data_IF_901102642884
#
_entry.id   IF_901102642884
#
_cell.length_a   1.000
_cell.length_b   1.000
_cell.length_c   1.000
_cell.angle_alpha   90.00
_cell.angle_beta   90.00
_cell.angle_gamma   90.00
#
_symmetry.space_group_name_H-M   'P 1'
#
loop_
_entity.id
_entity.type
_entity.pdbx_description
1 polymer ?
#
# COMPACT_ATOMS: atom_id res chain seq x y z
N UNK A 1 -15.20 8.48 6.18
CA UNK A 1 -14.45 8.36 4.72
C UNK A 1 -13.19 8.60 6.02
N UNK A 2 -12.22 7.68 5.31
CA UNK A 2 -10.74 8.07 5.91
C UNK A 2 -10.05 9.02 4.51
N UNK A 3 -9.46 10.15 5.13
CA UNK A 3 -8.05 10.88 4.54
C UNK A 3 -6.91 10.20 4.64
N UNK A 4 -5.89 10.59 3.33
CA UNK A 4 -4.99 9.87 3.82
C UNK A 4 -4.21 11.23 2.91
N UNK A 5 -3.05 12.03 3.42
CA UNK A 5 -2.08 12.26 2.65
C UNK A 5 -1.43 11.89 2.27
N UNK A 6 -0.89 12.10 0.77
CA UNK A 6 0.46 11.08 0.09
C UNK A 6 1.31 12.14 -0.25
N UNK A 7 2.60 12.14 0.29
CA UNK A 7 4.06 12.96 -0.19
C UNK A 7 4.67 11.85 -0.46
N UNK A 8 5.68 12.24 -1.96
CA UNK A 8 6.88 11.36 -2.53
C UNK A 8 7.79 10.91 -1.53
N UNK A 9 7.97 9.76 -1.04
CA UNK A 9 9.37 9.61 -0.44
C UNK A 9 10.42 10.01 -0.90
N UNK A 10 11.25 9.46 -0.11
CA UNK A 10 12.99 9.90 -0.26
C UNK A 10 13.33 10.16 -1.64
N UNK A 11 13.65 7.86 -1.40
CA UNK A 11 13.83 7.68 -2.85
C UNK A 11 13.74 7.55 -4.00
N UNK A 12 12.06 7.23 -4.17
CA UNK A 12 11.25 8.09 -5.64
C UNK A 12 11.89 9.13 -5.72
N UNK A 13 11.63 10.24 -4.62
CA UNK A 13 12.21 11.85 -5.73
C UNK A 13 13.65 12.37 -5.66
N UNK A 14 14.04 11.34 -5.07
CA UNK A 14 15.48 11.40 -5.19
C UNK A 14 15.55 10.85 -6.94
N UNK A 15 15.56 9.87 -7.36
CA UNK A 15 15.64 9.32 -8.08
C UNK A 15 14.46 10.14 -9.29
N UNK A 16 13.83 10.60 -9.36
CA UNK A 16 13.31 11.60 -10.06
C UNK A 16 13.99 12.83 -10.70
N UNK A 17 15.19 13.36 -9.88
CA UNK A 17 15.67 14.81 -9.89
C UNK A 17 16.90 13.96 -10.70
N UNK A 18 17.93 12.77 -10.75
CA UNK A 18 19.04 12.06 -11.15
C UNK A 18 18.72 11.17 -12.41
N UNK A 19 17.09 10.29 -11.89
CA UNK A 19 17.33 9.19 -12.99
C UNK A 19 18.02 7.79 -11.96
N UNK A 20 17.06 6.50 -12.60
CA UNK A 20 17.59 5.46 -11.94
C UNK A 20 18.85 5.26 -11.82
N UNK A 21 19.74 5.19 -13.32
CA UNK A 21 20.59 4.54 -13.27
C UNK A 21 21.74 5.71 -12.56
N UNK A 22 21.83 6.94 -12.83
CA UNK A 22 22.94 7.59 -12.02
C UNK A 22 22.64 7.79 -10.46
N UNK A 23 20.99 7.38 -10.07
CA UNK A 23 20.97 7.42 -8.59
C UNK A 23 21.83 5.91 -8.09
N UNK A 24 21.76 5.07 -8.73
CA UNK A 24 22.22 3.74 -8.11
C UNK A 24 23.26 3.65 -8.43
N UNK A 25 24.70 4.39 -9.08
CA UNK A 25 26.12 4.90 -8.65
C UNK A 25 26.22 5.80 -8.03
N UNK A 26 25.67 6.82 -8.04
CA UNK A 26 25.46 7.85 -6.87
C UNK A 26 25.95 7.66 -5.37
N UNK A 27 25.47 6.40 -5.33
CA UNK A 27 25.39 5.81 -3.86
C UNK A 27 26.98 5.65 -3.31
N UNK A 28 27.54 4.77 -4.54
CA UNK A 28 28.97 4.78 -4.08
C UNK A 28 29.83 5.92 -4.61
N UNK A 29 29.54 6.66 -5.52
CA UNK A 29 30.57 7.35 -5.97
C UNK A 29 30.39 9.06 -5.19
N UNK A 30 29.14 9.55 -5.44
CA UNK A 30 29.13 10.66 -4.61
C UNK A 30 27.91 10.54 -3.53
N UNK A 31 27.99 9.85 -1.61
CA UNK A 31 27.48 9.02 -1.34
C UNK A 31 27.17 10.93 -0.14
N UNK A 32 27.88 11.70 -0.49
CA UNK A 32 27.59 12.91 0.41
C UNK A 32 26.70 13.74 -0.52
N UNK A 33 26.35 13.69 -1.84
CA UNK A 33 25.04 14.26 -2.63
C UNK A 33 24.09 13.48 -2.46
N UNK A 34 24.18 12.43 -2.38
CA UNK A 34 22.83 11.77 -1.97
C UNK A 34 22.52 11.89 -0.49
N UNK A 35 23.21 11.80 0.15
CA UNK A 35 22.74 12.47 1.74
C UNK A 35 22.26 14.00 1.79
N UNK A 36 22.88 14.84 1.40
CA UNK A 36 22.49 16.34 1.26
C UNK A 36 21.03 16.29 0.36
N UNK A 37 20.34 15.68 -0.67
CA UNK A 37 19.15 15.41 -1.35
C UNK A 37 18.24 15.14 -0.69
N UNK A 38 18.45 13.51 0.07
CA UNK A 38 17.48 13.53 0.92
C UNK A 38 17.21 13.82 2.41
N UNK A 39 18.64 14.86 2.69
CA UNK A 39 18.50 15.61 3.85
C UNK A 39 17.24 16.71 3.78
N UNK A 40 17.39 17.72 2.97
CA UNK A 40 16.75 18.21 2.03
C UNK A 40 15.25 17.83 1.96
N UNK A 41 15.04 16.83 0.87
CA UNK A 41 13.87 16.27 1.14
C UNK A 41 13.21 15.56 2.12
N UNK A 42 13.88 15.86 3.23
CA UNK A 42 13.19 15.29 4.59
C UNK A 42 12.94 16.48 5.17
N UNK A 43 13.62 17.40 5.12
CA UNK A 43 12.93 19.11 5.61
C UNK A 43 12.18 19.81 5.38
N UNK A 44 11.55 19.54 3.79
CA UNK A 44 10.81 20.02 2.98
C UNK A 44 9.70 19.21 3.07
N UNK A 45 9.54 18.03 2.99
CA UNK A 45 8.28 16.93 3.77
C UNK A 45 7.92 17.54 4.83
N UNK A 46 8.91 17.48 6.23
CA UNK A 46 8.23 17.66 7.28
C UNK A 46 7.52 19.39 7.30
N UNK A 47 8.01 20.80 6.69
CA UNK A 47 7.26 21.68 6.74
C UNK A 47 6.32 22.05 5.76
N UNK A 48 5.86 20.81 4.92
CA UNK A 48 5.11 20.28 3.42
C UNK A 48 4.17 20.10 4.68
N UNK A 49 4.24 18.88 5.45
CA UNK A 49 3.17 18.35 6.44
C UNK A 49 2.48 19.34 7.11
N UNK A 50 3.77 20.15 7.90
CA UNK A 50 2.92 21.08 9.15
C UNK A 50 1.95 21.74 8.22
N UNK A 51 2.15 22.66 6.98
CA UNK A 51 1.12 23.29 6.42
C UNK A 51 0.13 22.65 5.94
N UNK A 52 0.00 21.54 5.00
CA UNK A 52 -0.90 20.98 4.69
C UNK A 52 -1.94 20.26 6.22
N UNK A 53 -1.51 19.77 6.89
CA UNK A 53 -2.22 19.63 8.03
C UNK A 53 -2.42 20.20 9.23
N UNK A 54 -2.14 21.67 9.14
CA UNK A 54 -2.18 22.69 9.73
C UNK A 54 -4.08 22.82 10.10
N UNK A 55 -5.13 22.82 9.14
CA UNK A 55 -6.20 23.10 8.92
C UNK A 55 -7.35 21.62 8.44
N UNK A 56 -6.39 20.49 8.35
CA UNK A 56 -7.34 19.29 7.96
C UNK A 56 -6.49 18.60 8.46
N UNK A 57 -7.46 17.65 9.59
CA UNK A 57 -7.01 16.22 10.16
C UNK A 57 -6.55 15.27 9.01
N UNK A 58 -6.19 14.35 9.46
CA UNK A 58 -5.82 13.39 8.34
C UNK A 58 -5.62 11.70 9.32
N UNK A 59 -5.96 10.43 8.84
CA UNK A 59 -6.12 9.07 9.48
C UNK A 59 -4.78 8.58 9.39
N UNK A 60 -3.92 9.13 8.00
CA UNK A 60 -2.65 8.67 7.79
C UNK A 60 -2.18 9.62 6.91
N UNK A 61 -0.23 9.33 7.07
CA UNK A 61 0.14 9.84 5.77
C UNK A 61 0.83 8.73 5.32
N UNK A 62 0.70 8.90 3.72
CA UNK A 62 1.30 7.69 2.79
C UNK A 62 2.88 8.19 2.34
N UNK A 63 3.80 7.53 2.36
CA UNK A 63 5.30 7.91 1.71
C UNK A 63 5.18 6.81 0.41
N UNK A 64 4.86 7.55 -0.37
CA UNK A 64 5.41 6.76 -1.75
C UNK A 64 6.70 6.80 -2.10
N UNK A 65 7.16 5.70 -2.23
CA UNK A 65 8.61 5.19 -2.66
C UNK A 65 8.63 4.50 -3.96
N UNK A 66 8.19 3.72 -4.16
CA UNK A 66 7.82 2.74 -5.10
C UNK A 66 9.77 2.64 -5.15
N UNK A 67 10.16 1.41 -4.17
CA UNK A 67 11.99 1.05 -4.30
C UNK A 67 11.82 -0.10 -4.23
N UNK A 68 11.05 -0.82 -5.18
CA UNK A 68 11.16 -2.37 -4.98
C UNK A 68 10.76 -2.80 -6.85
N UNK A 69 11.59 -3.82 -6.97
CA UNK A 69 11.36 -4.52 -8.69
C UNK A 69 10.99 -5.92 -8.00
N UNK A 70 10.79 -6.52 -9.25
CA UNK A 70 10.16 -7.94 -9.04
C UNK A 70 10.48 -9.04 -7.71
N UNK A 71 11.87 -9.25 -7.88
CA UNK A 71 12.20 -9.87 -6.89
C UNK A 71 13.18 -9.62 -5.76
N UNK A 72 13.47 -7.95 -6.02
CA UNK A 72 14.29 -7.60 -4.62
C UNK A 72 13.56 -5.99 -4.58
N UNK A 73 14.67 -5.56 -3.50
CA UNK A 73 14.44 -3.86 -3.28
C UNK A 73 15.94 -3.26 -4.90
N UNK A 74 15.33 -2.03 -4.89
CA UNK A 74 16.83 -1.39 -5.77
C UNK A 74 18.27 -0.92 -5.36
N UNK A 75 17.92 -0.86 -3.87
CA UNK A 75 18.98 -0.33 -3.11
C UNK A 75 19.72 -1.40 -1.54
N UNK A 76 20.38 -1.52 -1.46
CA UNK A 76 20.32 -2.82 -0.43
C UNK A 76 20.09 -2.09 0.91
N UNK A 77 19.55 -3.06 1.93
CA UNK A 77 19.47 -2.78 3.38
C UNK A 77 20.29 -1.91 4.27
N UNK A 78 21.40 -2.00 3.85
CA UNK A 78 22.69 -1.81 3.99
C UNK A 78 22.62 -0.01 3.85
N UNK A 79 22.59 0.38 2.94
CA UNK A 79 21.93 1.73 2.03
C UNK A 79 20.47 2.34 2.29
N UNK A 80 19.90 1.36 2.76
CA UNK A 80 18.89 1.77 3.19
C UNK A 80 18.69 2.75 4.86
N UNK A 81 19.81 1.43 5.60
CA UNK A 81 19.50 2.19 6.56
C UNK A 81 20.49 3.50 6.81
N UNK A 82 21.76 3.63 5.64
CA UNK A 82 22.75 5.02 6.23
C UNK A 82 21.83 5.89 5.40
N UNK A 83 20.60 5.76 4.18
CA UNK A 83 20.93 7.35 3.60
C UNK A 83 19.39 7.12 4.09
N UNK A 84 18.03 6.68 4.61
CA UNK A 84 16.59 6.62 4.33
C UNK A 84 16.33 6.75 6.17
N UNK A 85 16.85 5.44 6.79
CA UNK A 85 16.10 5.20 8.36
C UNK A 85 16.40 6.30 9.37
N UNK A 86 17.12 6.98 9.22
CA UNK A 86 17.06 8.12 10.14
C UNK A 86 16.23 8.79 9.83
N UNK A 87 16.02 9.52 8.20
CA UNK A 87 15.45 10.54 7.99
C UNK A 87 13.74 9.78 7.87
N UNK A 88 13.73 8.72 7.98
CA UNK A 88 12.54 8.07 8.02
C UNK A 88 11.94 8.47 9.75
N UNK A 89 12.49 8.54 10.56
CA UNK A 89 12.35 8.41 11.56
C UNK A 89 11.57 9.22 12.35
N UNK A 90 12.35 10.53 11.61
CA UNK A 90 12.47 12.01 11.39
C UNK A 90 11.46 12.18 10.77
N UNK A 91 11.00 11.88 9.71
CA UNK A 91 9.14 12.68 9.15
C UNK A 91 8.07 11.46 10.03
N UNK A 92 8.33 10.30 10.70
CA UNK A 92 7.63 9.54 11.14
C UNK A 92 7.36 10.19 12.69
N UNK A 93 8.47 10.96 13.15
CA UNK A 93 8.21 11.48 14.09
C UNK A 93 7.51 12.45 14.46
N UNK A 94 7.65 13.81 13.32
CA UNK A 94 6.84 14.77 12.82
C UNK A 94 5.25 14.86 12.37
N UNK A 95 5.42 13.23 12.05
CA UNK A 95 3.95 13.00 11.78
C UNK A 95 3.00 12.67 12.84
N UNK A 96 3.75 11.98 13.63
CA UNK A 96 3.30 11.73 14.83
C UNK A 96 2.91 12.84 16.37
N UNK A 97 3.80 14.21 15.96
CA UNK A 97 3.86 15.31 16.39
C UNK A 97 2.58 16.15 15.95
N UNK A 98 2.58 16.10 14.75
CA UNK A 98 1.41 16.57 14.10
C UNK A 98 -0.21 15.87 14.44
N UNK A 99 0.11 14.98 14.69
CA UNK A 99 -1.43 13.96 16.18
C UNK A 99 -2.07 13.39 14.67
N UNK A 100 -1.42 12.56 13.76
CA UNK A 100 -1.88 11.67 12.47
C UNK A 100 -1.33 10.12 13.42
N UNK A 101 -2.13 9.63 13.05
CA UNK A 101 -1.81 8.27 14.05
C UNK A 101 -1.11 7.23 13.07
N UNK A 102 -1.18 7.21 11.70
CA UNK A 102 -0.34 6.18 10.73
C UNK A 102 0.41 6.78 9.93
N UNK A 103 1.28 6.17 9.93
CA UNK A 103 1.92 6.50 8.52
C UNK A 103 1.99 5.00 7.63
N UNK A 104 1.88 5.13 6.73
CA UNK A 104 2.26 4.37 5.46
C UNK A 104 3.04 4.22 4.20
N UNK A 105 3.90 3.51 3.84
CA UNK A 105 4.40 3.10 2.71
C UNK A 105 4.16 2.65 1.40
N UNK A 106 4.31 3.65 0.81
CA UNK A 106 4.02 2.58 -0.79
C UNK A 106 5.05 2.22 -1.76
N UNK A 107 5.15 1.06 -1.61
CA UNK A 107 6.23 0.50 -3.33
C UNK A 107 5.40 -1.00 -3.55
N UNK A 108 6.04 -0.55 -5.12
CA UNK A 108 5.09 -1.94 -5.95
C UNK A 108 6.33 -2.72 -5.26
N UNK A 109 6.41 -3.67 -6.46
CA UNK A 109 7.32 -4.78 -6.59
C UNK A 109 7.42 -5.98 -5.10
N UNK A 110 8.34 -7.27 -4.86
CA UNK A 110 8.52 -7.70 -4.07
C UNK A 110 9.02 -6.55 -2.59
N UNK A 111 8.25 -6.79 -1.71
CA UNK A 111 8.73 -5.92 -0.35
C UNK A 111 9.48 -6.55 0.90
N UNK A 112 9.34 -8.07 0.63
CA UNK A 112 10.10 -8.56 1.60
C UNK A 112 11.34 -8.29 2.54
N UNK A 113 12.20 -7.81 1.70
CA UNK A 113 13.64 -7.33 2.45
C UNK A 113 13.47 -5.50 3.11
N UNK A 114 12.34 -5.12 2.69
CA UNK A 114 12.03 -3.91 2.99
C UNK A 114 11.08 -3.79 4.44
N UNK A 115 10.44 -4.39 4.41
CA UNK A 115 9.13 -4.86 5.46
C UNK A 115 10.20 -5.01 7.07
N UNK A 116 11.32 -5.37 7.12
CA UNK A 116 11.75 -5.32 8.32
C UNK A 116 12.21 -3.94 8.62
N UNK A 117 12.88 -3.36 7.25
CA UNK A 117 13.30 -1.81 7.34
C UNK A 117 12.50 -0.99 7.84
N UNK A 118 11.14 -1.03 7.05
CA UNK A 118 10.34 -0.10 7.16
C UNK A 118 9.77 -0.13 8.81
N UNK A 119 9.53 -1.72 9.30
CA UNK A 119 9.18 -2.02 11.07
C UNK A 119 9.85 -1.61 11.68
N UNK A 120 12.10 -1.52 11.72
CA UNK A 120 12.71 -0.73 12.28
C UNK A 120 12.83 1.17 12.21
N UNK A 121 12.25 1.50 10.77
CA UNK A 121 11.55 2.45 10.89
C UNK A 121 10.87 3.38 11.66
N UNK A 122 9.68 2.43 11.99
CA UNK A 122 8.23 2.97 12.69
C UNK A 122 7.19 2.79 11.81
N UNK A 123 6.94 2.30 10.43
CA UNK A 123 5.98 2.36 9.84
C UNK A 123 4.87 1.50 10.27
N UNK A 124 3.64 1.91 10.02
CA UNK A 124 2.63 0.99 10.49
C UNK A 124 1.85 0.15 9.30
N UNK A 125 1.95 0.69 8.23
CA UNK A 125 1.18 -0.06 6.70
C UNK A 125 1.81 -0.05 5.66
N UNK A 126 2.20 -1.40 5.10
CA UNK A 126 2.83 -1.43 3.75
C UNK A 126 1.49 -1.79 2.97
N UNK A 127 2.21 -1.03 1.58
CA UNK A 127 0.99 -0.76 0.34
C UNK A 127 1.60 -0.86 -0.86
N UNK A 128 1.30 -1.24 -1.64
CA UNK A 128 0.20 -2.19 -1.66
C UNK A 128 1.41 -3.86 -1.43
N UNK A 129 0.55 -4.99 -1.11
CA UNK A 129 1.19 -6.07 -0.97
C UNK A 129 0.95 -6.63 -2.47
N UNK A 130 1.86 -6.29 -3.40
CA UNK A 130 1.84 -7.06 -4.95
C UNK A 130 2.16 -8.59 -4.85
N UNK A 131 0.99 -9.54 -5.06
CA UNK A 131 1.31 -10.90 -4.79
C UNK A 131 1.81 -11.46 -6.50
N UNK A 132 1.90 -10.36 -7.54
CA UNK A 132 2.49 -10.96 -8.82
C UNK A 132 4.00 -10.62 -8.81
N UNK A 133 4.25 -10.29 -7.34
CA UNK A 133 5.91 -9.54 -7.14
C UNK A 133 6.31 -10.31 -6.09
N UNK A 134 5.40 -11.42 -5.81
CA UNK A 134 5.87 -13.14 -5.29
C UNK A 134 5.73 -12.58 -3.85
N UNK A 135 5.07 -11.28 -3.34
CA UNK A 135 4.65 -11.45 -2.07
C UNK A 135 3.53 -12.23 -1.54
N UNK A 136 3.48 -12.56 -0.18
CA UNK A 136 2.70 -13.66 0.62
C UNK A 136 2.16 -12.80 1.94
N UNK A 137 0.97 -12.06 1.96
CA UNK A 137 0.90 -11.19 2.59
C UNK A 137 0.39 -12.23 4.33
N UNK A 138 0.20 -13.58 4.02
CA UNK A 138 -0.38 -14.86 4.86
C UNK A 138 1.13 -15.02 5.42
N UNK A 139 1.98 -15.37 4.90
CA UNK A 139 3.21 -15.68 5.46
C UNK A 139 3.73 -14.76 5.99
N UNK A 140 3.80 -13.74 5.74
CA UNK A 140 4.18 -12.24 6.25
C UNK A 140 3.86 -11.49 7.72
N UNK A 141 2.15 -11.99 7.47
CA UNK A 141 1.28 -11.90 8.50
C UNK A 141 1.78 -13.06 9.90
N UNK A 142 2.44 -14.17 9.47
CA UNK A 142 2.52 -15.17 10.21
C UNK A 142 4.06 -15.26 10.53
N UNK A 143 4.94 -14.39 10.00
CA UNK A 143 6.25 -13.71 10.37
C UNK A 143 6.23 -12.81 11.10
N UNK A 144 5.89 -11.33 11.23
CA UNK A 144 5.79 -10.27 11.62
C UNK A 144 4.78 -9.99 12.58
N UNK A 145 3.89 -11.01 12.64
CA UNK A 145 2.77 -10.50 13.72
C UNK A 145 1.94 -9.10 13.85
N UNK A 146 1.88 -8.53 14.45
CA UNK A 146 1.24 -7.09 14.72
C UNK A 146 1.87 -5.87 14.31
N UNK A 147 3.38 -6.52 14.41
CA UNK A 147 4.35 -5.21 13.86
C UNK A 147 4.40 -4.29 12.96
N UNK A 148 3.76 -5.17 11.42
CA UNK A 148 3.37 -3.77 10.94
C UNK A 148 1.69 -4.56 9.70
N UNK A 149 1.05 -3.42 10.00
CA UNK A 149 -0.39 -3.94 8.64
C UNK A 149 -0.50 -4.34 7.49
N UNK A 150 -0.80 -4.62 6.76
CA UNK A 150 -0.98 -5.20 5.08
C UNK A 150 -2.20 -4.32 4.69
N UNK A 151 -1.55 -3.58 3.40
CA UNK A 151 -3.23 -2.77 2.41
C UNK A 151 -2.95 -3.48 1.24
N UNK A 152 -3.86 -4.19 1.05
CA UNK A 152 -3.97 -4.97 -0.60
C UNK A 152 -4.12 -6.61 -0.58
N UNK A 153 -3.12 -7.38 -1.66
CA UNK A 153 -2.67 -8.35 -1.02
C UNK A 153 -4.28 -9.22 -1.99
N UNK A 154 -5.12 -9.02 -2.33
CA UNK A 154 -5.90 -9.91 -2.80
C UNK A 154 -5.33 -9.50 -4.93
N UNK A 155 -4.67 -11.06 -5.31
CA UNK A 155 -4.63 -11.17 -6.91
C UNK A 155 -5.10 -10.28 -8.00
N UNK A 156 -5.12 -9.51 -8.79
CA UNK A 156 -5.57 -9.17 -9.83
C UNK A 156 -6.14 -9.66 -10.66
N UNK A 157 -4.94 -11.05 -10.72
CA UNK A 157 -5.23 -12.03 -11.97
C UNK A 157 -6.39 -13.02 -11.95
N UNK A 158 -6.48 -13.17 -10.65
CA UNK A 158 -7.81 -14.03 -9.89
C UNK A 158 -9.19 -13.85 -9.61
N UNK A 159 -9.27 -12.48 -10.41
CA UNK A 159 -10.51 -11.64 -10.21
C UNK A 159 -10.82 -11.65 -11.49
N UNK A 160 -10.55 -13.23 -12.09
CA UNK A 160 -11.42 -13.56 -13.17
C UNK A 160 -13.26 -14.18 -13.44
N UNK A 161 -13.18 -15.10 -12.66
CA UNK A 161 -15.15 -15.19 -12.91
C UNK A 161 -15.38 -15.69 -11.11
N UNK A 162 -16.16 -16.04 -10.76
CA UNK A 162 -16.83 -15.74 -9.71
C UNK A 162 -16.36 -16.83 -8.40
N UNK A 163 -16.20 -18.05 -9.10
CA UNK A 163 -15.46 -19.52 -8.69
C UNK A 163 -13.49 -18.92 -8.22
N UNK A 164 -13.30 -18.45 -8.97
CA UNK A 164 -11.89 -18.27 -9.09
C UNK A 164 -11.54 -16.81 -8.21
N UNK A 165 -12.17 -15.87 -7.79
CA UNK A 165 -12.76 -14.72 -7.06
C UNK A 165 -12.87 -15.27 -5.72
N UNK A 166 -14.43 -15.85 -5.78
CA UNK A 166 -14.65 -16.94 -4.41
C UNK A 166 -12.94 -17.86 -3.67
N UNK A 167 -12.69 -18.28 -4.67
CA UNK A 167 -11.26 -19.18 -4.35
C UNK A 167 -10.47 -18.66 -4.00
N UNK A 168 -10.05 -16.73 -4.31
CA UNK A 168 -8.80 -16.33 -4.25
C UNK A 168 -9.20 -15.53 -2.55
N UNK A 169 -10.35 -14.93 -2.37
CA UNK A 169 -10.96 -14.44 -1.12
C UNK A 169 -10.86 -15.43 -0.19
N UNK A 170 -11.60 -16.43 -0.18
CA UNK A 170 -11.83 -17.12 0.90
C UNK A 170 -10.58 -18.35 1.32
N UNK A 171 -9.55 -17.85 0.39
CA UNK A 171 -8.06 -18.45 1.17
C UNK A 171 -7.39 -17.86 1.76
N UNK A 172 -7.83 -16.55 1.88
CA UNK A 172 -6.65 -15.81 2.76
C UNK A 172 -7.75 -14.52 3.62
N UNK A 173 -8.34 -13.92 2.50
CA UNK A 173 -9.32 -12.78 3.79
C UNK A 173 -9.46 -13.07 4.75
N UNK A 174 -10.34 -13.85 5.08
CA UNK A 174 -10.90 -14.31 6.50
C UNK A 174 -10.07 -14.45 7.47
N UNK A 175 -8.96 -15.31 7.28
CA UNK A 175 -7.96 -15.54 8.17
C UNK A 175 -7.04 -14.21 8.44
N UNK A 176 -6.92 -13.59 7.62
CA UNK A 176 -6.15 -11.88 7.85
C UNK A 176 -6.74 -11.19 8.40
N UNK A 177 -8.15 -11.09 8.50
CA UNK A 177 -9.01 -10.03 9.09
C UNK A 177 -9.07 -10.52 10.55
N UNK A 178 -9.12 -11.86 10.62
CA UNK A 178 -8.99 -12.61 12.13
C UNK A 178 -8.09 -11.88 12.93
N UNK A 179 -6.62 -11.93 11.72
CA UNK A 179 -5.54 -11.61 12.93
C UNK A 179 -5.12 -10.06 13.03
N UNK A 180 -6.08 -9.07 12.33
CA UNK A 180 -6.54 -7.56 12.13
C UNK A 180 -4.86 -7.33 11.32
N UNK A 181 -4.75 -5.87 11.57
CA UNK A 181 -4.01 -4.99 10.66
C UNK A 181 -3.65 -5.33 9.58
N UNK A 182 -5.20 -5.84 8.53
CA UNK A 182 -5.27 -5.81 7.78
C UNK A 182 -6.50 -4.83 6.91
N UNK A 183 -5.75 -4.76 5.48
CA UNK A 183 -7.19 -3.87 4.89
C UNK A 183 -7.30 -5.11 3.66
N UNK A 184 -8.17 -5.43 3.51
CA UNK A 184 -7.92 -6.14 2.06
C UNK A 184 -8.40 -5.38 0.61
N UNK A 185 -7.89 -5.05 -0.20
CA UNK A 185 -8.17 -4.67 -1.00
C UNK A 185 -7.26 -5.16 -2.98
N UNK A 186 -7.18 -5.23 -3.67
CA UNK A 186 -6.66 -5.71 -4.82
C UNK A 186 -5.19 -5.17 -4.86
N UNK A 187 -4.30 -6.29 -5.33
CA UNK A 187 -2.70 -5.94 -5.15
C UNK A 187 -2.11 -4.86 -5.84
N UNK A 188 -2.58 -4.03 -6.70
CA UNK A 188 -2.69 -3.13 -7.30
C UNK A 188 -3.93 -2.13 -8.09
N UNK A 189 -3.20 -1.40 -9.14
CA UNK A 189 -4.22 -0.51 -10.13
C UNK A 189 -5.48 -2.08 -10.60
N UNK A 190 -6.52 -1.34 -10.79
CA UNK A 190 -7.62 -2.36 -11.70
C UNK A 190 -6.65 -2.75 -13.10
N UNK A 191 -6.82 -3.71 -13.77
CA UNK A 191 -6.47 -3.51 -14.93
C UNK A 191 -7.82 -3.44 -15.44
N UNK A 192 -7.81 -2.70 -17.02
CA UNK A 192 -8.66 -2.94 -18.07
C UNK A 192 -9.45 -4.49 -18.35
N UNK A 193 -8.55 -5.43 -18.37
CA UNK A 193 -9.26 -6.72 -18.38
C UNK A 193 -9.90 -7.56 -17.49
N UNK A 194 -9.74 -6.70 -16.08
CA UNK A 194 -10.60 -7.48 -15.37
C UNK A 194 -12.06 -7.23 -15.88
N UNK A 195 -13.02 -8.50 -15.19
CA UNK A 195 -14.31 -8.09 -15.71
C UNK A 195 -14.88 -7.42 -14.47
N UNK A 196 -15.50 -6.51 -14.57
CA UNK A 196 -16.42 -5.62 -13.86
C UNK A 196 -17.22 -6.28 -12.69
N UNK A 197 -17.94 -7.40 -13.46
CA UNK A 197 -19.06 -7.91 -12.21
C UNK A 197 -17.93 -8.83 -11.58
N UNK A 198 -16.74 -9.53 -11.75
CA UNK A 198 -16.24 -10.70 -10.78
C UNK A 198 -15.70 -9.21 -9.48
N UNK A 199 -15.22 -7.92 -10.03
CA UNK A 199 -14.68 -7.22 -9.24
C UNK A 199 -16.10 -6.69 -8.62
N UNK A 200 -17.48 -6.64 -8.89
CA UNK A 200 -18.35 -5.99 -8.09
C UNK A 200 -18.69 -7.31 -6.58
N UNK A 201 -18.50 -8.66 -7.02
CA UNK A 201 -18.66 -9.87 -6.39
C UNK A 201 -17.36 -9.54 -5.39
N UNK A 202 -16.17 -9.58 -5.75
CA UNK A 202 -15.38 -9.45 -4.94
C UNK A 202 -15.33 -8.57 -3.64
N UNK A 203 -16.08 -7.22 -3.97
CA UNK A 203 -16.24 -6.00 -3.18
C UNK A 203 -17.06 -6.74 -2.14
N UNK A 204 -18.33 -7.53 -2.72
CA UNK A 204 -19.28 -8.01 -1.61
C UNK A 204 -19.12 -9.31 -0.69
N UNK A 205 -17.80 -9.83 -1.32
CA UNK A 205 -17.25 -11.22 -0.38
C UNK A 205 -16.53 -10.29 0.63
N UNK A 206 -15.33 -9.10 0.47
CA UNK A 206 -15.21 -8.54 0.90
C UNK A 206 -15.71 -7.92 2.24
N UNK A 207 -16.64 -7.15 2.17
CA UNK A 207 -17.71 -6.86 2.76
C UNK A 207 -18.74 -7.69 3.99
N UNK A 208 -18.93 -8.61 3.19
CA UNK A 208 -19.56 -9.66 3.92
C UNK A 208 -18.99 -10.43 4.79
N UNK A 209 -17.72 -10.93 4.61
CA UNK A 209 -16.59 -11.12 5.69
C UNK A 209 -15.82 -10.36 6.75
N UNK A 210 -16.16 -8.60 6.59
CA UNK A 210 -15.64 -7.93 7.38
C UNK A 210 -16.68 -7.54 8.21
N UNK A 211 -18.12 -7.45 7.84
CA UNK A 211 -19.31 -7.25 8.79
C UNK A 211 -19.87 -8.57 9.17
N UNK A 212 -19.26 -9.59 9.36
CA UNK A 212 -19.27 -11.16 9.82
C UNK A 212 -21.07 -11.47 9.42
N UNK A 213 -21.04 -11.10 8.10
CA UNK A 213 -22.28 -11.56 7.42
C UNK A 213 -22.71 -13.04 6.31
N UNK A 214 -23.41 -13.42 6.13
CA UNK A 214 -23.38 -14.55 5.39
C UNK A 214 -22.78 -14.07 4.22
N UNK A 215 -21.88 -15.21 3.78
CA UNK A 215 -20.61 -15.27 2.57
C UNK A 215 -21.31 -15.69 1.48
N UNK A 216 -21.80 -15.07 0.12
CA UNK A 216 -22.49 -15.19 -0.83
C UNK A 216 -21.51 -16.15 -2.01
N UNK A 217 -21.51 -17.23 -1.88
CA UNK A 217 -21.05 -18.36 -2.63
C UNK A 217 -21.14 -17.65 -4.04
N UNK A 218 -20.36 -18.75 -5.05
CA UNK A 218 -20.19 -18.33 -6.88
C UNK A 218 -21.60 -17.97 -7.60
N UNK A 219 -22.52 -19.09 -6.78
CA UNK A 219 -23.60 -18.64 -7.85
C UNK A 219 -24.28 -17.61 -7.51
N UNK A 220 -24.35 -17.03 -6.59
CA UNK A 220 -25.05 -16.08 -6.29
C UNK A 220 -24.20 -14.41 -6.76
N UNK A 221 -23.03 -14.74 -7.71
CA UNK A 221 -22.36 -13.67 -8.78
C UNK A 221 -23.00 -12.73 -9.50
N UNK A 222 -23.46 -13.54 -10.60
CA UNK A 222 -24.20 -12.72 -11.34
C UNK A 222 -25.75 -11.89 -10.76
N UNK A 223 -26.11 -12.26 -9.57
CA UNK A 223 -27.42 -11.25 -8.87
C UNK A 223 -26.58 -9.77 -8.20
N UNK A 224 -25.15 -10.13 -7.57
CA UNK A 224 -24.70 -9.33 -6.89
C UNK A 224 -24.35 -8.23 -7.68
N UNK A 225 -23.78 -8.64 -8.77
CA UNK A 225 -23.38 -7.72 -10.24
C UNK A 225 -23.75 -7.37 -10.41
N UNK A 226 -25.44 -7.61 -10.81
CA UNK A 226 -26.65 -7.02 -11.72
C UNK A 226 -27.01 -5.86 -10.21
N UNK A 227 -26.98 -5.88 -9.08
CA UNK A 227 -27.55 -4.88 -7.93
C UNK A 227 -26.32 -3.92 -7.88
N UNK A 228 -25.12 -4.40 -8.05
CA UNK A 228 -24.12 -3.19 -7.68
C UNK A 228 -24.04 -2.14 -9.44
N UNK A 229 -24.06 -2.83 -10.65
CA UNK A 229 -24.59 -2.24 -11.76
C UNK A 229 -25.95 -1.17 -11.62
N UNK A 230 -26.73 -1.48 -11.25
CA UNK A 230 -28.18 -0.69 -11.22
C UNK A 230 -27.91 0.17 -10.06
N UNK A 231 -27.43 0.20 -8.80
CA UNK A 231 -27.31 1.40 -7.85
C UNK A 231 -26.13 2.37 -8.64
N UNK A 232 -24.81 1.97 -10.04
CA UNK A 232 -23.99 2.38 -10.20
C UNK A 232 -24.72 3.73 -11.36
N UNK A 233 -25.96 2.73 -11.89
CA UNK A 233 -26.12 3.35 -13.05
C UNK A 233 -26.78 4.68 -12.72
N UNK A 234 -28.31 4.69 -11.42
CA UNK A 234 -28.95 5.24 -10.68
C UNK A 234 -28.05 6.18 -10.37
N UNK A 235 -27.11 6.05 -9.82
CA UNK A 235 -26.04 7.03 -9.54
C UNK A 235 -25.70 8.29 -10.54
N UNK A 236 -25.12 7.96 -11.59
CA UNK A 236 -24.90 8.12 -12.76
C UNK A 236 -26.03 9.46 -13.02
N UNK A 237 -27.38 8.50 -12.98
CA UNK A 237 -28.72 9.38 -13.43
C UNK A 237 -28.58 10.57 -12.61
N UNK A 238 -28.39 10.86 -11.23
CA UNK A 238 -28.97 11.71 -10.32
C UNK A 238 -27.89 13.04 -9.78
N UNK A 239 -26.64 12.96 -10.90
CA UNK A 239 -25.43 13.66 -10.83
C UNK A 239 -25.51 14.45 -12.18
N UNK A 240 -26.30 14.56 -13.21
CA UNK A 240 -26.36 15.61 -14.22
C UNK A 240 -27.39 16.27 -13.62
#
# INVERSE_FOLDING_TARGET
NAIIQVVQGLYWKTRDFVGFEDLSVMFYDNPALVHDMMEHLTWFTIELLKKALADVPVEAVLLSEDMAYKHAMMISPEMFREFMLPRYRRIIAAVRELGVPLVMVDSDGHVGQLLPLWIEAGVDVAWPIEIAALNDPVAYRKQYGSAIAFFGGIDKREIRSYEQTYAEIMGKVPWLLEQGGYIPAIDHAIPPDMPVRSYFYMVELVHAIAEGKPIPGPENGSRIAEEYMERARALSECGG
#
